data_IF_229138192912
#
_entry.id   IF_229138192912
#
_cell.length_a   1.000
_cell.length_b   1.000
_cell.length_c   1.000
_cell.angle_alpha   90.00
_cell.angle_beta   90.00
_cell.angle_gamma   90.00
#
_symmetry.space_group_name_H-M   'P 1'
#
loop_
_entity.id
_entity.type
_entity.pdbx_description
1 polymer ?
#
# COMPACT_ATOMS: atom_id res chain seq x y z
N UNK A 1 4.76 -26.44 4.83
CA UNK A 1 4.78 -25.82 3.51
C UNK A 1 3.99 -25.71 2.92
N UNK A 2 3.35 -24.23 2.16
CA UNK A 2 2.30 -24.44 1.28
C UNK A 2 2.59 -23.79 0.12
N UNK A 3 1.42 -24.18 -1.33
CA UNK A 3 1.56 -24.23 -2.63
C UNK A 3 1.23 -22.66 -2.27
N UNK A 4 0.68 -21.93 -3.61
CA UNK A 4 0.40 -20.56 -4.06
C UNK A 4 -1.47 -20.37 -3.09
N UNK A 5 -2.01 -21.90 -2.96
CA UNK A 5 -3.19 -22.14 -2.86
C UNK A 5 -3.58 -22.53 -1.27
N UNK A 6 -2.49 -21.74 -0.75
CA UNK A 6 -2.61 -22.60 0.61
C UNK A 6 -2.43 -24.27 1.10
N UNK A 7 -2.34 -24.77 -0.28
CA UNK A 7 -3.12 -26.41 -0.24
C UNK A 7 -0.91 -26.98 0.29
N UNK A 8 -1.58 -27.88 1.24
CA UNK A 8 -0.33 -28.50 2.36
C UNK A 8 0.52 -29.73 1.51
N UNK A 9 -0.10 -30.19 0.42
CA UNK A 9 0.20 -30.87 -0.11
C UNK A 9 -0.80 -32.37 0.44
N UNK A 10 -1.62 -32.55 1.25
CA UNK A 10 -2.28 -33.57 1.66
C UNK A 10 -3.42 -32.90 1.53
N UNK A 11 -4.06 -34.27 1.31
CA UNK A 11 -5.85 -34.61 0.66
C UNK A 11 -6.84 -33.54 1.81
N UNK A 12 -7.24 -32.31 1.00
CA UNK A 12 -8.58 -32.07 2.64
C UNK A 12 -7.63 -31.14 3.37
N UNK A 13 -6.47 -31.08 3.38
CA UNK A 13 -5.99 -30.05 4.25
C UNK A 13 -5.50 -28.87 3.76
N UNK A 14 -5.52 -27.71 4.42
CA UNK A 14 -4.71 -26.15 4.05
C UNK A 14 -3.78 -26.06 5.21
N UNK A 15 -3.25 -25.04 4.76
CA UNK A 15 -3.23 -23.94 6.21
C UNK A 15 -3.00 -22.48 6.02
N UNK A 16 -2.97 -21.85 6.50
CA UNK A 16 -3.41 -20.80 6.23
C UNK A 16 -2.90 -19.26 7.95
N UNK A 17 -2.87 -18.45 7.56
CA UNK A 17 -2.28 -17.16 8.67
C UNK A 17 -0.77 -17.41 9.45
N UNK A 18 -0.20 -17.05 10.50
CA UNK A 18 1.09 -16.67 10.65
C UNK A 18 2.01 -18.44 10.54
N UNK A 19 1.53 -19.33 10.27
CA UNK A 19 2.42 -20.33 10.30
C UNK A 19 2.44 -20.83 9.15
N UNK A 20 2.43 -20.40 7.97
CA UNK A 20 2.44 -20.25 6.46
C UNK A 20 2.88 -19.19 5.61
N UNK A 21 3.21 -19.03 4.26
CA UNK A 21 4.23 -17.92 3.98
C UNK A 21 3.52 -16.62 4.02
N UNK A 22 4.02 -15.30 3.75
CA UNK A 22 3.70 -14.18 3.70
C UNK A 22 4.01 -13.52 4.93
N UNK A 23 3.44 -12.09 5.14
CA UNK A 23 3.46 -11.56 6.51
C UNK A 23 2.59 -12.01 8.01
N UNK A 24 2.99 -12.41 8.96
CA UNK A 24 2.28 -12.37 9.88
C UNK A 24 1.56 -11.49 10.68
N UNK A 25 0.27 -11.04 9.51
CA UNK A 25 -0.56 -10.41 9.96
C UNK A 25 -2.16 -10.68 9.45
N UNK A 26 -2.77 -10.85 10.72
CA UNK A 26 -4.52 -11.07 11.08
C UNK A 26 -5.20 -10.79 9.58
N UNK A 27 -4.85 -9.96 9.18
CA UNK A 27 -6.07 -9.44 7.61
C UNK A 27 -5.35 -10.35 6.58
N UNK A 28 -3.81 -10.71 6.37
CA UNK A 28 -3.83 -12.04 5.60
C UNK A 28 -4.10 -13.07 5.75
N UNK A 29 -4.04 -13.63 7.15
CA UNK A 29 -4.78 -14.71 7.24
C UNK A 29 -6.23 -14.86 7.32
N UNK A 30 -7.21 -13.71 7.58
CA UNK A 30 -8.27 -13.80 6.82
C UNK A 30 -8.96 -13.84 5.51
N UNK A 31 -8.02 -13.49 4.98
CA UNK A 31 -8.16 -13.17 3.65
C UNK A 31 -7.61 -14.85 2.80
N UNK A 32 -6.55 -15.03 3.25
CA UNK A 32 -6.13 -16.88 3.35
C UNK A 32 -7.65 -17.70 3.27
N UNK A 33 -7.75 -17.47 4.69
CA UNK A 33 -9.14 -18.66 4.69
C UNK A 33 -10.13 -18.12 4.03
N UNK A 34 -10.74 -16.96 3.53
CA UNK A 34 -11.63 -16.65 2.62
C UNK A 34 -11.15 -17.49 1.00
N UNK A 35 -10.02 -17.22 0.69
CA UNK A 35 -9.77 -17.84 -0.36
C UNK A 35 -9.58 -19.33 -0.54
N UNK A 36 -9.20 -20.09 0.77
CA UNK A 36 -9.48 -21.61 1.21
C UNK A 36 -11.00 -21.95 0.68
N UNK A 37 -11.54 -21.41 1.89
CA UNK A 37 -13.18 -21.43 1.74
C UNK A 37 -13.95 -21.98 -0.11
N UNK A 38 -13.44 -20.51 -0.75
CA UNK A 38 -14.04 -20.63 -1.99
C UNK A 38 -13.51 -21.97 -2.83
N UNK A 39 -12.18 -22.19 -2.74
CA UNK A 39 -11.48 -23.02 -3.49
C UNK A 39 -12.28 -24.33 -3.10
N UNK A 40 -12.40 -24.46 -1.94
CA UNK A 40 -13.14 -25.73 -1.83
C UNK A 40 -14.38 -26.08 -1.96
N UNK A 41 -15.12 -25.11 -2.30
CA UNK A 41 -16.57 -24.68 -2.91
C UNK A 41 -16.30 -24.70 -4.47
N UNK A 42 -15.16 -24.95 -4.77
CA UNK A 42 -14.53 -24.97 -6.22
C UNK A 42 -15.08 -23.32 -7.13
N UNK A 43 -14.77 -22.51 -6.06
CA UNK A 43 -14.57 -21.20 -6.67
C UNK A 43 -13.29 -20.14 -7.09
N UNK A 44 -12.69 -19.35 -7.86
CA UNK A 44 -11.94 -19.03 -7.93
C UNK A 44 -11.00 -18.03 -6.67
N UNK A 45 -10.33 -18.84 -5.79
CA UNK A 45 -9.96 -18.44 -4.28
C UNK A 45 -8.29 -17.52 -4.81
N UNK A 46 -8.45 -16.46 -4.22
CA UNK A 46 -7.21 -15.77 -4.30
C UNK A 46 -6.97 -14.42 -3.40
N UNK A 47 -5.68 -14.71 -2.87
CA UNK A 47 -4.73 -13.26 -2.06
C UNK A 47 -3.55 -12.70 -3.20
N UNK A 48 -3.79 -11.87 -2.82
CA UNK A 48 -2.24 -11.20 -3.65
C UNK A 48 -1.77 -10.80 -2.49
N UNK A 49 -0.39 -11.52 -2.29
CA UNK A 49 0.43 -11.18 -1.28
C UNK A 49 1.33 -10.23 -1.41
N UNK A 50 1.30 -9.26 -2.58
CA UNK A 50 2.26 -8.10 -3.00
C UNK A 50 0.91 -6.72 -2.56
N UNK A 51 -0.02 -6.85 -2.39
CA UNK A 51 -1.07 -5.42 -2.08
C UNK A 51 -1.58 -5.61 -0.63
N UNK A 52 -0.63 -7.03 0.35
CA UNK A 52 -1.13 -6.92 1.64
C UNK A 52 -0.29 -5.36 2.83
N UNK A 53 -1.15 -4.74 3.19
CA UNK A 53 -0.38 -3.25 3.96
C UNK A 53 -0.20 -3.97 5.17
N UNK A 54 0.78 -3.07 5.73
CA UNK A 54 1.31 -2.98 6.75
C UNK A 54 1.42 -1.88 7.78
N UNK A 55 1.03 -2.01 8.65
CA UNK A 55 0.62 -1.10 9.91
C UNK A 55 1.37 -1.08 11.00
N UNK A 56 1.86 -0.35 12.01
CA UNK A 56 2.38 0.16 13.04
C UNK A 56 1.32 1.25 13.84
N UNK A 57 1.00 0.41 14.81
CA UNK A 57 -0.16 1.62 15.38
C UNK A 57 0.82 2.58 16.52
N UNK A 58 1.80 3.18 15.92
CA UNK A 58 2.52 3.63 16.97
C UNK A 58 1.98 5.79 17.29
N UNK A 59 2.98 6.29 17.96
CA UNK A 59 2.54 8.10 18.01
C UNK A 59 3.54 8.43 16.96
N UNK A 60 3.53 9.15 15.36
CA UNK A 60 3.28 8.73 14.74
C UNK A 60 2.37 7.12 14.46
N UNK A 61 1.49 6.76 13.87
CA UNK A 61 1.57 5.62 12.97
C UNK A 61 2.34 5.60 11.64
N UNK A 62 2.74 4.22 11.60
CA UNK A 62 3.50 3.74 9.96
C UNK A 62 2.61 2.89 9.31
N UNK A 63 2.49 3.10 8.39
CA UNK A 63 1.51 2.53 7.05
C UNK A 63 2.51 2.41 6.07
N UNK A 64 2.55 1.49 5.07
CA UNK A 64 2.84 0.79 4.02
C UNK A 64 2.00 -0.12 3.56
N UNK A 65 2.28 -0.10 1.41
CA UNK A 65 2.01 -1.51 0.86
C UNK A 65 2.99 -1.41 -0.16
N UNK A 66 3.14 -3.11 -0.73
CA UNK A 66 4.13 -2.73 -1.85
C UNK A 66 5.78 -3.02 -1.69
N UNK A 67 6.53 -2.68 -2.54
CA UNK A 67 7.91 -2.48 -2.23
C UNK A 67 8.75 -1.49 -1.66
N UNK A 68 9.65 -1.39 -1.29
CA UNK A 68 10.70 -0.65 -0.36
C UNK A 68 11.79 -0.75 -1.94
N UNK A 69 12.31 0.81 -2.04
CA UNK A 69 13.24 1.20 -2.72
C UNK A 69 14.36 0.14 -2.47
N UNK A 70 14.95 -0.05 -1.60
CA UNK A 70 15.97 -0.97 -1.19
C UNK A 70 15.37 -2.33 -2.05
N UNK A 71 14.61 -3.16 -2.19
CA UNK A 71 13.83 -4.38 -2.83
C UNK A 71 14.25 -3.53 -4.17
N UNK A 72 13.09 -2.82 -4.50
CA UNK A 72 13.62 -2.45 -5.90
C UNK A 72 14.91 -2.85 -6.43
N UNK A 73 15.95 -1.60 -5.61
CA UNK A 73 17.27 -1.57 -6.00
C UNK A 73 17.73 -3.10 -5.97
N UNK A 74 17.88 -3.71 -5.39
CA UNK A 74 18.31 -5.11 -5.16
C UNK A 74 17.32 -6.09 -6.61
N UNK A 75 16.28 -5.78 -6.91
CA UNK A 75 15.96 -6.59 -8.23
C UNK A 75 16.07 -6.20 -9.08
N UNK A 76 16.98 -4.74 -9.21
CA UNK A 76 17.18 -4.07 -10.80
C UNK A 76 15.71 -3.35 -11.18
N UNK A 77 15.00 -2.98 -10.70
CA UNK A 77 13.84 -2.49 -11.12
C UNK A 77 13.90 -0.77 -11.12
N UNK A 78 13.74 -0.62 -12.37
CA UNK A 78 13.82 0.96 -12.26
C UNK A 78 12.43 1.59 -11.90
N UNK A 79 12.53 3.07 -10.89
CA UNK A 79 11.71 3.53 -10.08
C UNK A 79 11.90 4.32 -10.00
N UNK A 80 10.84 5.83 -9.78
CA UNK A 80 10.75 7.46 -9.90
C UNK A 80 10.01 7.49 -8.07
N UNK A 81 10.30 8.65 -7.28
CA UNK A 81 9.80 8.39 -6.09
C UNK A 81 9.08 9.55 -6.43
N UNK A 82 7.80 10.07 -5.42
CA UNK A 82 7.14 11.17 -5.15
C UNK A 82 6.87 11.38 -3.29
N UNK A 83 7.13 12.72 -2.73
CA UNK A 83 6.87 13.02 -1.25
C UNK A 83 6.47 13.29 -0.69
N UNK A 84 5.56 14.11 -0.22
CA UNK A 84 5.20 14.77 0.42
C UNK A 84 4.55 14.87 2.02
N UNK A 85 5.10 16.25 2.36
CA UNK A 85 4.73 16.17 4.03
C UNK A 85 3.66 16.53 4.44
N UNK A 86 3.63 16.04 5.66
CA UNK A 86 2.07 16.57 6.40
C UNK A 86 1.84 18.14 6.67
N UNK A 87 3.03 18.49 7.51
CA UNK A 87 3.31 20.19 7.68
C UNK A 87 2.72 21.19 6.59
N UNK A 88 2.84 20.44 5.16
CA UNK A 88 2.04 21.32 4.28
C UNK A 88 0.89 21.05 4.07
N UNK A 89 -0.05 20.14 4.27
CA UNK A 89 -1.62 19.75 4.02
C UNK A 89 -2.27 20.54 5.61
N UNK A 90 -3.06 21.27 4.85
CA UNK A 90 -4.18 22.35 5.72
C UNK A 90 -4.95 21.60 6.65
N UNK A 91 -5.65 20.11 6.06
CA UNK A 91 -6.10 19.23 7.65
C UNK A 91 -5.28 18.77 8.34
N UNK A 92 -3.97 18.52 8.13
CA UNK A 92 -2.84 18.17 9.57
C UNK A 92 -2.75 19.14 10.21
N UNK A 93 -2.63 20.52 9.85
CA UNK A 93 -2.03 21.65 10.18
C UNK A 93 -3.24 22.08 11.27
N UNK A 94 -4.36 22.30 10.94
CA UNK A 94 -6.26 22.16 11.74
C UNK A 94 -5.94 21.37 13.08
N UNK A 95 -5.64 20.25 12.80
CA UNK A 95 -5.75 19.08 13.58
C UNK A 95 -4.27 19.07 14.74
N UNK A 96 -3.34 19.88 14.04
CA UNK A 96 -2.24 20.27 15.18
C UNK A 96 -1.25 18.55 14.68
N UNK A 97 -1.59 17.52 13.73
CA UNK A 97 -0.66 16.79 13.39
C UNK A 97 0.12 16.98 12.09
N UNK A 98 0.87 17.39 12.22
CA UNK A 98 1.67 17.80 11.13
C UNK A 98 3.03 17.12 10.84
N UNK A 99 3.62 16.20 11.63
CA UNK A 99 4.89 14.96 11.66
C UNK A 99 4.42 13.87 10.52
N UNK A 100 5.27 13.94 9.97
CA UNK A 100 5.24 12.67 8.75
C UNK A 100 5.22 13.06 7.38
N UNK A 101 4.55 12.13 6.35
CA UNK A 101 5.17 12.36 5.21
C UNK A 101 3.79 10.67 4.51
N UNK A 102 3.78 11.31 3.53
CA UNK A 102 3.28 10.15 2.46
C UNK A 102 4.50 10.09 1.70
N UNK A 103 4.94 9.10 0.95
CA UNK A 103 5.71 8.67 -0.23
C UNK A 103 5.42 7.39 -1.53
N UNK A 104 5.23 8.10 -2.91
CA UNK A 104 4.87 7.06 -3.72
C UNK A 104 5.96 6.57 -4.42
N UNK A 105 5.98 5.08 -4.96
CA UNK A 105 6.76 4.82 -5.60
C UNK A 105 6.40 4.17 -6.93
N UNK A 106 6.90 4.57 -7.59
CA UNK A 106 5.88 4.03 -9.22
C UNK A 106 7.59 3.02 -9.95
N UNK A 107 7.21 2.42 -11.10
CA UNK A 107 8.12 1.86 -12.30
C UNK A 107 8.37 3.02 -12.97
N UNK A 108 9.95 3.42 -13.04
CA UNK A 108 9.93 3.97 -14.22
C UNK A 108 9.53 4.39 -15.67
N UNK A 109 9.37 3.14 -16.04
CA UNK A 109 8.71 3.87 -17.55
C UNK A 109 7.57 3.70 -17.74
N UNK A 110 6.38 2.55 -16.50
CA UNK A 110 5.38 2.18 -16.73
C UNK A 110 4.37 2.95 -16.12
N UNK A 111 5.21 3.90 -15.59
CA UNK A 111 3.89 4.50 -13.68
C UNK A 111 3.50 3.64 -13.23
N UNK A 112 3.53 2.49 -13.35
CA UNK A 112 2.16 1.19 -12.20
C UNK A 112 3.10 1.85 -10.74
N UNK A 113 2.49 1.71 -9.88
CA UNK A 113 2.49 2.02 -8.41
C UNK A 113 3.10 1.00 -8.33
N UNK A 114 4.83 0.77 -6.97
CA UNK A 114 5.47 -0.31 -6.70
C UNK A 114 5.22 -0.49 -5.20
N UNK A 115 5.32 0.63 -4.88
CA UNK A 115 4.97 0.80 -3.04
C UNK A 115 4.65 1.79 -2.81
N UNK A 116 3.90 2.70 -1.72
CA UNK A 116 3.22 3.40 -0.89
C UNK A 116 3.42 3.42 0.64
N UNK A 117 4.10 4.33 1.06
CA UNK A 117 5.05 4.38 2.43
C UNK A 117 4.61 5.69 3.10
N UNK A 118 3.80 5.18 4.47
CA UNK A 118 3.33 6.71 5.23
C UNK A 118 3.53 6.67 6.42
N UNK A 119 3.81 7.68 6.91
CA UNK A 119 4.18 7.91 8.56
C UNK A 119 3.72 9.27 8.83
N UNK A 120 2.12 8.98 10.24
CA UNK A 120 1.73 10.33 10.80
C UNK A 120 0.19 9.81 11.03
N UNK A 121 -0.41 10.56 11.67
CA UNK A 121 -1.61 10.55 11.97
C UNK A 121 -2.84 9.66 10.74
N UNK A 122 -3.70 8.63 11.32
CA UNK A 122 -4.62 8.32 10.59
C UNK A 122 -4.05 7.47 9.25
N UNK A 123 -2.47 7.18 9.12
CA UNK A 123 -1.94 6.50 8.28
C UNK A 123 -2.52 5.13 7.82
N UNK A 124 -2.89 4.43 8.99
CA UNK A 124 -3.41 3.06 9.21
C UNK A 124 -4.98 2.91 8.63
N UNK A 125 -5.58 4.28 8.43
CA UNK A 125 -6.73 4.66 7.62
C UNK A 125 -6.75 4.76 6.12
N UNK A 126 -5.56 5.71 5.89
CA UNK A 126 -5.02 6.28 4.49
C UNK A 126 -4.73 5.43 3.20
N UNK A 127 -3.84 4.09 4.14
CA UNK A 127 -3.22 3.24 3.28
C UNK A 127 -3.90 2.54 2.29
N UNK A 128 -5.21 2.09 2.67
CA UNK A 128 -6.11 1.88 1.90
C UNK A 128 -6.35 1.58 0.22
N UNK A 129 -6.36 3.52 0.50
CA UNK A 129 -6.22 4.16 -1.16
C UNK A 129 -5.15 3.42 -2.16
N UNK A 130 -3.74 3.25 -1.08
CA UNK A 130 -2.83 3.15 -2.18
C UNK A 130 -3.47 1.75 -2.09
N UNK A 131 -3.90 0.51 -1.74
CA UNK A 131 -4.09 -0.97 -1.65
C UNK A 131 -4.90 -1.26 -2.76
N UNK A 132 -6.00 -0.20 -2.55
CA UNK A 132 -7.02 -0.22 -4.10
C UNK A 132 -6.08 0.20 -5.42
N UNK A 133 -5.79 0.62 -5.68
CA UNK A 133 -4.95 1.50 -6.66
C UNK A 133 -3.97 0.26 -7.29
N UNK A 134 -3.12 0.07 -6.14
CA UNK A 134 -2.39 -1.76 -6.23
C UNK A 134 -3.22 -2.56 -6.90
N UNK A 135 -3.77 -2.81 -6.31
CA UNK A 135 -4.98 -4.13 -6.68
C UNK A 135 -5.13 -4.00 -7.95
N UNK A 136 -5.85 -2.97 -8.59
CA UNK A 136 -6.52 -2.66 -10.00
C UNK A 136 -4.95 -1.99 -10.85
N UNK A 137 -3.84 -2.37 -10.40
CA UNK A 137 -2.97 -1.99 -11.39
C UNK A 137 -2.85 -0.53 -11.54
N UNK A 138 -3.02 0.08 -10.78
CA UNK A 138 -2.72 1.77 -11.01
C UNK A 138 -1.87 2.60 -10.80
N UNK A 139 -1.52 3.50 -11.75
CA UNK A 139 -0.10 4.17 -12.21
C UNK A 139 -0.33 5.23 -11.18
N UNK A 140 0.99 6.13 -10.41
CA UNK A 140 1.33 7.47 -9.92
C UNK A 140 0.35 8.20 -10.67
N UNK A 141 -0.22 8.39 -11.83
CA UNK A 141 -0.79 9.47 -12.64
C UNK A 141 -2.29 9.15 -12.23
N UNK A 142 -2.92 8.01 -12.13
CA UNK A 142 -3.84 7.60 -11.84
C UNK A 142 -4.28 8.25 -10.43
N UNK A 143 -3.71 8.12 -9.25
CA UNK A 143 -4.11 8.70 -8.39
C UNK A 143 -4.06 10.53 -8.14
N UNK A 144 -2.58 10.92 -9.01
CA UNK A 144 -2.55 11.78 -9.05
C UNK A 144 -3.87 12.90 -9.80
N UNK A 145 -4.78 12.33 -10.67
CA UNK A 145 -5.94 12.63 -11.04
C UNK A 145 -6.99 13.02 -10.35
N UNK A 146 -7.35 11.75 -9.92
CA UNK A 146 -8.30 11.80 -9.07
C UNK A 146 -8.26 12.83 -8.06
N UNK A 147 -9.57 13.15 -8.13
CA UNK A 147 -10.22 14.34 -7.32
C UNK A 147 -9.84 14.41 -5.32
N UNK A 148 -9.27 14.31 -4.54
CA UNK A 148 -9.18 14.13 -3.29
C UNK A 148 -10.31 15.29 -2.44
N UNK A 149 -11.07 15.07 -1.73
CA UNK A 149 -11.63 15.85 -0.92
C UNK A 149 -10.66 16.86 0.02
N UNK A 150 -10.85 18.06 -0.38
CA UNK A 150 -10.72 18.94 0.68
C UNK A 150 -11.18 19.99 2.02
N UNK A 151 -10.52 20.00 3.11
CA UNK A 151 -9.69 20.30 3.67
C UNK A 151 -9.60 18.37 4.50
N UNK A 152 -8.47 17.46 3.81
CA UNK A 152 -8.55 15.87 4.36
C UNK A 152 -6.77 15.87 4.26
N UNK A 153 -6.54 14.94 4.96
CA UNK A 153 -4.94 13.90 5.20
C UNK A 153 -4.75 13.41 4.00
N UNK A 154 -5.80 12.93 3.09
CA UNK A 154 -5.58 12.13 1.63
C UNK A 154 -4.85 12.86 0.97
N UNK A 155 -5.17 14.40 0.89
CA UNK A 155 -4.13 14.91 -0.12
C UNK A 155 -2.79 14.69 -0.01
N UNK A 156 -2.43 14.60 1.25
CA UNK A 156 -0.55 13.83 0.74
C UNK A 156 -0.74 12.92 -0.14
N UNK A 157 -1.70 11.64 -0.37
CA UNK A 157 -1.48 10.95 -0.85
C UNK A 157 -1.49 11.55 -2.68
N UNK A 158 -2.23 12.27 -2.75
CA UNK A 158 -2.45 12.97 -4.29
C UNK A 158 -1.01 13.47 -4.57
N UNK A 159 -0.90 14.76 -3.83
CA UNK A 159 0.20 15.53 -3.83
C UNK A 159 1.71 14.65 -3.78
N UNK A 160 1.82 13.47 -3.13
CA UNK A 160 2.79 12.65 -3.15
C UNK A 160 3.29 12.13 -4.47
N UNK A 161 2.19 11.80 -4.98
CA UNK A 161 1.73 11.03 -6.90
C UNK A 161 1.87 11.74 -7.69
N UNK A 162 1.46 13.19 -7.74
CA UNK A 162 1.94 14.63 -8.21
C UNK A 162 3.34 14.28 -8.22
N UNK A 163 4.16 14.45 -6.98
CA UNK A 163 5.53 14.70 -7.25
C UNK A 163 6.35 13.68 -7.40
N UNK A 164 5.56 12.52 -7.80
CA UNK A 164 6.54 11.55 -8.60
C UNK A 164 7.49 11.91 -10.07
N UNK A 165 6.34 12.94 -10.95
CA UNK A 165 6.64 13.65 -11.93
C UNK A 165 6.85 14.78 -11.72
N UNK A 166 7.72 15.46 -10.62
CA UNK A 166 7.74 16.96 -9.66
C UNK A 166 6.50 17.92 -10.42
N UNK A 167 5.15 17.67 -10.04
CA UNK A 167 4.23 18.22 -10.27
C UNK A 167 3.12 18.90 -9.14
N UNK A 168 4.00 18.40 -8.04
CA UNK A 168 3.50 18.63 -6.25
C UNK A 168 2.74 20.58 -6.37
N UNK A 169 2.00 20.78 -5.92
CA UNK A 169 1.43 22.06 -6.17
C UNK A 169 1.76 22.97 -4.44
N UNK A 170 1.68 22.49 -3.84
CA UNK A 170 2.23 22.52 -2.40
C UNK A 170 3.36 22.40 -1.65
N UNK A 171 4.07 22.27 -2.00
CA UNK A 171 5.69 22.41 -1.78
C UNK A 171 6.64 22.45 -3.16
N UNK A 172 7.91 22.87 -3.24
CA UNK A 172 8.96 22.83 -4.04
C UNK A 172 9.24 21.77 -4.44
N UNK A 173 9.34 21.40 -5.42
CA UNK A 173 9.67 20.08 -6.36
C UNK A 173 11.21 19.92 -6.53
#
# INVERSE_FOLDING_TARGET
VVDAHCWTGVEGVWAVGDCVRGPMLAHKGSEEGIAVAELIAGKPGHVNLDTVPWVIYTEPEVAWVGKTEAELKAAGIPYRTGSFPFAAIGRAVAMNETAGMVKVIAHADTDRLLGVHMVGACVSEMIHEAVVAMEFKGSAEDLARICHAHPTLSEAVHEAALAVDKRAIHKTN
#
